data_IF_380224019924
#
_entry.id   IF_380224019924
#
_cell.length_a   1.000
_cell.length_b   1.000
_cell.length_c   1.000
_cell.angle_alpha   90.00
_cell.angle_beta   90.00
_cell.angle_gamma   90.00
#
_symmetry.space_group_name_H-M   'P 1'
#
loop_
_entity.id
_entity.type
_entity.pdbx_description
1 polymer ?
#
# COMPACT_ATOMS: atom_id res chain seq x y z
N UNK A 1 15.60 29.93 22.60
CA UNK A 1 14.99 29.04 22.11
C UNK A 1 15.96 27.66 21.39
N UNK A 2 15.35 26.85 22.43
CA UNK A 2 16.61 25.66 22.22
C UNK A 2 15.91 24.21 20.87
N UNK A 3 16.33 24.63 19.86
CA UNK A 3 16.05 23.73 18.86
C UNK A 3 16.19 22.47 18.97
N UNK A 4 14.89 21.57 19.51
CA UNK A 4 15.16 19.85 20.11
C UNK A 4 15.37 19.55 18.91
N UNK A 5 16.35 18.99 17.75
CA UNK A 5 16.44 18.04 17.40
C UNK A 5 16.55 16.57 17.14
N UNK A 6 15.03 16.01 16.93
CA UNK A 6 14.72 14.56 17.19
C UNK A 6 15.48 13.83 16.21
N UNK A 7 16.21 13.12 16.26
CA UNK A 7 16.72 12.00 15.74
C UNK A 7 16.08 11.39 14.97
N UNK A 8 15.51 11.35 13.20
CA UNK A 8 14.28 10.33 13.02
C UNK A 8 15.61 8.91 13.27
N UNK A 9 15.16 7.88 13.34
CA UNK A 9 15.85 6.58 13.49
C UNK A 9 15.40 6.10 11.98
N UNK A 10 16.34 6.10 10.83
CA UNK A 10 15.84 5.86 9.80
C UNK A 10 16.26 4.04 10.13
N UNK A 11 15.06 3.25 9.61
CA UNK A 11 15.13 2.26 9.54
C UNK A 11 15.69 1.72 7.99
N UNK A 12 16.10 0.98 7.63
CA UNK A 12 16.54 0.68 6.26
C UNK A 12 15.08 0.07 5.56
N UNK A 13 15.00 0.88 4.84
CA UNK A 13 13.94 1.23 3.60
C UNK A 13 13.24 0.09 3.22
N UNK A 14 12.30 -0.97 3.19
CA UNK A 14 11.93 -1.96 2.72
C UNK A 14 11.55 -1.88 1.53
N UNK A 15 12.41 -1.60 0.56
CA UNK A 15 12.32 -1.91 -0.79
C UNK A 15 12.30 -2.90 -1.60
N UNK A 16 12.65 -4.59 -1.08
CA UNK A 16 12.65 -5.11 -1.66
C UNK A 16 10.70 -5.92 -2.29
N UNK A 17 10.85 -6.27 -3.39
CA UNK A 17 9.85 -6.47 -3.98
C UNK A 17 9.00 -7.95 -3.74
N UNK A 18 7.85 -7.71 -3.51
CA UNK A 18 6.98 -8.91 -3.34
C UNK A 18 6.10 -9.34 -4.42
N UNK A 19 5.70 -10.31 -4.36
CA UNK A 19 5.08 -10.93 -5.87
C UNK A 19 3.79 -11.10 -5.30
N UNK A 20 2.31 -10.94 -5.78
CA UNK A 20 1.19 -10.90 -5.77
C UNK A 20 0.61 -11.40 -7.00
N UNK A 21 -0.26 -12.63 -6.21
CA UNK A 21 -1.17 -12.77 -7.29
C UNK A 21 -2.31 -13.35 -7.09
N UNK A 22 -3.52 -12.99 -7.50
CA UNK A 22 -5.08 -13.38 -6.62
C UNK A 22 -6.30 -13.63 -7.89
N UNK A 23 -7.15 -14.18 -7.44
CA UNK A 23 -8.07 -14.20 -8.60
C UNK A 23 -9.04 -13.13 -7.78
N UNK A 24 -10.08 -12.45 -8.59
CA UNK A 24 -10.94 -11.49 -8.54
C UNK A 24 -12.31 -11.84 -9.16
N UNK A 25 -13.46 -12.09 -8.47
CA UNK A 25 -14.57 -12.78 -9.32
C UNK A 25 -16.13 -11.41 -8.40
N UNK A 26 -17.26 -11.90 -8.75
CA UNK A 26 -18.35 -11.40 -8.16
C UNK A 26 -18.75 -11.54 -6.68
N UNK A 27 -18.06 -12.89 -6.62
CA UNK A 27 -17.96 -13.86 -5.62
C UNK A 27 -17.06 -13.54 -4.66
N UNK A 28 -15.80 -12.95 -5.08
CA UNK A 28 -14.64 -12.76 -4.36
C UNK A 28 -14.15 -11.15 -4.63
N UNK A 29 -14.51 -10.36 -4.25
CA UNK A 29 -14.39 -9.04 -4.41
C UNK A 29 -13.50 -8.51 -4.81
N UNK A 30 -12.65 -8.62 -2.86
CA UNK A 30 -11.13 -8.36 -2.67
C UNK A 30 -10.36 -9.25 -2.41
N UNK A 31 -8.94 -8.91 -2.15
CA UNK A 31 -7.76 -9.90 -2.20
C UNK A 31 -6.90 -8.72 -1.48
N UNK A 32 -6.28 -9.07 -0.43
CA UNK A 32 -5.09 -8.60 -0.05
C UNK A 32 -3.74 -9.07 -0.19
N UNK A 33 -2.59 -8.35 -0.34
CA UNK A 33 -1.39 -9.16 -0.19
C UNK A 33 -0.86 -9.64 1.24
N UNK A 34 0.18 -10.06 1.85
CA UNK A 34 0.80 -10.01 2.71
C UNK A 34 0.87 -8.95 3.43
N UNK A 35 1.60 -9.19 4.99
CA UNK A 35 2.05 -7.68 5.25
C UNK A 35 3.46 -8.05 5.14
N UNK A 36 3.78 -6.24 4.93
CA UNK A 36 5.09 -6.19 5.10
C UNK A 36 5.69 -4.58 6.32
N UNK A 37 6.94 -4.71 6.93
CA UNK A 37 7.11 -3.56 7.42
C UNK A 37 7.12 -2.45 6.67
N UNK A 38 6.96 -1.31 7.27
CA UNK A 38 6.69 0.23 6.31
C UNK A 38 8.08 0.60 7.56
N UNK A 39 9.01 1.16 6.77
CA UNK A 39 10.29 1.54 7.28
C UNK A 39 10.54 3.11 7.30
N UNK A 40 9.73 3.82 6.31
CA UNK A 40 9.87 5.50 6.16
C UNK A 40 8.61 5.88 5.69
N UNK A 41 8.61 6.61 5.65
CA UNK A 41 7.43 8.21 4.76
C UNK A 41 7.69 8.03 3.18
N UNK A 42 8.02 7.01 2.36
CA UNK A 42 8.00 7.01 1.12
C UNK A 42 6.64 6.67 0.69
N UNK A 43 6.18 6.41 -0.65
CA UNK A 43 5.00 6.07 -1.06
C UNK A 43 5.29 4.41 -1.20
N UNK A 44 4.15 3.91 -1.20
CA UNK A 44 4.15 2.47 -1.63
C UNK A 44 4.27 2.29 -2.95
N UNK A 45 5.34 1.32 -3.24
CA UNK A 45 5.60 1.14 -5.38
C UNK A 45 4.76 -0.22 -5.29
N UNK A 46 3.89 -0.42 -6.10
CA UNK A 46 3.09 -1.18 -7.03
C UNK A 46 3.22 -1.43 -8.90
N UNK A 47 3.90 -2.81 -9.18
CA UNK A 47 3.94 -2.97 -10.57
C UNK A 47 2.70 -3.81 -10.93
N UNK A 48 2.18 -3.46 -11.08
CA UNK A 48 1.04 -4.45 -11.85
C UNK A 48 1.05 -5.09 -13.25
N UNK A 49 1.16 -6.50 -13.58
CA UNK A 49 1.95 -7.07 -14.13
C UNK A 49 0.52 -7.47 -15.14
N UNK A 50 -0.55 -7.75 -14.64
CA UNK A 50 -2.03 -8.28 -14.82
C UNK A 50 -3.11 -7.97 -13.91
N UNK A 51 -4.01 -7.37 -14.75
CA UNK A 51 -5.09 -6.65 -13.98
C UNK A 51 -6.48 -7.77 -15.35
N UNK A 52 -7.52 -7.95 -14.50
CA UNK A 52 -8.94 -8.20 -14.74
C UNK A 52 -9.45 -8.22 -16.21
N UNK A 53 -9.28 -6.85 -16.46
CA UNK A 53 -9.53 -5.70 -17.51
C UNK A 53 -8.83 -4.66 -18.16
N UNK A 54 -9.35 -3.20 -17.75
CA UNK A 54 -8.52 -2.29 -17.80
C UNK A 54 -7.73 -2.14 -16.13
N UNK A 55 -8.27 -1.86 -15.39
CA UNK A 55 -7.80 -1.38 -14.15
C UNK A 55 -8.08 -2.47 -13.01
N UNK A 56 -7.88 -2.01 -11.72
CA UNK A 56 -8.28 -2.52 -10.40
C UNK A 56 -8.16 -1.67 -9.35
N UNK A 57 -8.81 -1.50 -7.91
CA UNK A 57 -8.91 -0.92 -7.43
C UNK A 57 -8.02 -0.99 -6.46
N UNK A 58 -7.35 -0.31 -5.86
CA UNK A 58 -6.43 -0.38 -4.57
C UNK A 58 -6.58 0.72 -3.43
N UNK A 59 -5.94 -0.10 -2.18
CA UNK A 59 -5.61 1.05 -1.08
C UNK A 59 -4.57 0.50 -0.50
N UNK A 60 -4.35 1.22 0.58
CA UNK A 60 -2.77 0.90 1.56
C UNK A 60 -2.76 0.78 2.37
N UNK A 61 -3.31 -0.25 3.24
CA UNK A 61 -3.51 -0.52 4.44
C UNK A 61 -2.10 -0.39 5.09
N UNK A 62 -2.74 0.40 6.47
CA UNK A 62 -1.61 0.09 7.87
C UNK A 62 -2.09 -0.34 8.94
N UNK A 63 -1.23 -1.14 9.47
CA UNK A 63 -1.51 -1.67 10.63
C UNK A 63 -1.08 -0.88 12.09
N UNK A 64 -1.88 -0.59 12.50
CA UNK A 64 -1.24 0.97 13.62
C UNK A 64 -2.29 0.80 14.78
N UNK A 65 -2.05 0.95 16.26
CA UNK A 65 -3.21 1.28 17.23
C UNK A 65 -4.39 1.80 17.10
N UNK A 66 -5.37 1.54 17.45
CA UNK A 66 -6.75 2.22 17.92
C UNK A 66 -6.10 3.34 18.99
N UNK A 67 -6.94 4.87 18.34
CA UNK A 67 -7.01 6.07 19.44
C UNK A 67 -7.79 5.15 20.39
N UNK A 68 -8.82 4.54 20.47
CA UNK A 68 -9.57 4.17 21.70
C UNK A 68 -9.23 2.99 22.26
N UNK A 69 -8.89 1.69 21.58
CA UNK A 69 -8.49 0.55 22.49
C UNK A 69 -7.03 0.39 22.65
N UNK A 70 -6.06 1.06 21.67
CA UNK A 70 -4.57 0.41 22.27
C UNK A 70 -4.40 -0.49 21.21
N UNK A 71 -5.74 -1.46 20.69
CA UNK A 71 -5.67 -2.73 20.04
C UNK A 71 -4.53 -2.40 18.54
N UNK A 72 -4.20 -2.70 18.15
CA UNK A 72 -3.49 -2.67 16.52
C UNK A 72 -4.59 -3.02 15.51
N UNK A 73 -5.13 -2.62 14.79
CA UNK A 73 -5.65 -2.57 13.15
C UNK A 73 -5.47 -2.41 12.22
N UNK A 74 -6.10 -2.91 10.56
CA UNK A 74 -5.73 -2.41 9.66
C UNK A 74 -6.78 -1.35 9.23
N UNK A 75 -6.40 -0.27 9.18
CA UNK A 75 -7.12 0.77 8.42
C UNK A 75 -6.18 1.22 6.82
N UNK A 76 -6.99 1.85 6.03
CA UNK A 76 -6.85 2.48 5.10
C UNK A 76 -6.26 3.75 5.36
N UNK A 77 -4.85 4.26 4.55
CA UNK A 77 -4.00 5.01 4.77
C UNK A 77 -4.00 6.18 3.71
N UNK A 78 -4.43 5.66 2.61
CA UNK A 78 -4.17 5.99 1.37
C UNK A 78 -4.34 7.75 1.24
N UNK A 79 -3.76 8.27 0.23
CA UNK A 79 -3.98 9.37 0.77
C UNK A 79 -4.49 10.21 -0.64
N UNK A 80 -5.59 11.24 -0.60
CA UNK A 80 -6.41 11.59 -1.97
C UNK A 80 -7.61 10.53 -1.90
N UNK A 81 -8.12 9.81 -1.44
CA UNK A 81 -9.05 9.06 -1.01
C UNK A 81 -9.13 7.35 -0.66
N UNK A 82 -10.29 7.19 -0.52
CA UNK A 82 -10.30 5.73 0.13
C UNK A 82 -9.60 4.61 -0.84
N UNK A 83 -9.37 4.81 -2.52
CA UNK A 83 -9.04 3.71 -3.29
C UNK A 83 -8.26 4.42 -4.09
N UNK A 84 -7.18 4.05 -5.64
CA UNK A 84 -6.23 4.30 -6.36
C UNK A 84 -6.83 3.62 -7.13
N UNK A 85 -7.08 4.02 -8.86
CA UNK A 85 -6.67 3.18 -9.74
C UNK A 85 -5.62 2.46 -10.62
N UNK A 86 -5.34 1.28 -10.13
CA UNK A 86 -3.98 0.51 -10.76
C UNK A 86 -4.69 -0.02 -12.49
N UNK A 87 -3.66 0.43 -13.37
CA UNK A 87 -3.48 -0.25 -14.54
C UNK A 87 -2.54 -1.00 -14.88
N UNK A 88 -1.73 -1.64 -15.81
CA UNK A 88 -0.72 -1.94 -15.84
C UNK A 88 0.16 -1.48 -16.16
N UNK A 89 1.04 -1.63 -15.46
CA UNK A 89 2.46 -0.62 -15.62
C UNK A 89 2.94 0.23 -13.37
N UNK A 90 3.95 0.36 -13.48
CA UNK A 90 4.69 0.69 -12.10
C UNK A 90 3.85 2.15 -11.62
N UNK A 91 3.81 2.13 -10.71
CA UNK A 91 3.01 3.14 -9.85
C UNK A 91 3.81 3.74 -8.47
N UNK A 92 3.39 4.73 -8.02
CA UNK A 92 3.97 5.10 -6.68
C UNK A 92 2.01 5.42 -5.83
N UNK A 93 1.99 5.03 -4.74
CA UNK A 93 0.75 5.34 -4.27
C UNK A 93 0.87 5.87 -2.66
N UNK A 94 1.03 7.63 -2.48
CA UNK A 94 0.78 8.55 -1.79
C UNK A 94 0.14 7.97 -0.27
N UNK A 95 0.66 7.89 0.78
CA UNK A 95 0.13 7.26 2.15
C UNK A 95 0.45 7.75 3.53
N UNK A 96 -0.21 7.15 4.44
CA UNK A 96 0.43 7.89 5.86
C UNK A 96 0.83 6.78 6.51
N UNK A 97 0.95 5.39 6.44
CA UNK A 97 0.90 4.29 7.64
C UNK A 97 2.35 4.45 8.78
N UNK A 98 3.07 5.13 7.87
CA UNK A 98 3.78 5.42 8.68
C UNK A 98 4.04 6.53 9.77
N UNK A 99 3.59 7.61 9.39
CA UNK A 99 2.87 8.94 9.42
C UNK A 99 2.38 9.31 10.78
N UNK A 100 1.49 7.81 10.80
CA UNK A 100 0.12 7.70 11.80
C UNK A 100 0.84 6.88 12.61
N UNK A 101 1.84 6.31 12.38
CA UNK A 101 2.74 5.37 13.54
C UNK A 101 2.42 3.80 13.10
N UNK A 102 1.42 3.49 12.06
CA UNK A 102 1.98 2.33 11.40
C UNK A 102 3.50 1.94 11.40
N UNK A 103 3.42 0.64 11.71
CA UNK A 103 4.95 -0.08 11.15
C UNK A 103 4.63 -1.44 9.94
N UNK A 104 3.27 -1.70 9.52
CA UNK A 104 3.55 -2.50 8.32
C UNK A 104 2.65 -2.02 7.29
N UNK A 105 2.10 -2.53 6.61
CA UNK A 105 1.94 -1.98 5.49
C UNK A 105 1.08 -3.11 4.94
N UNK A 106 0.24 -3.02 4.03
CA UNK A 106 -0.33 -4.16 3.08
C UNK A 106 -1.08 -3.73 1.91
N UNK A 107 -1.84 -3.86 0.73
CA UNK A 107 -2.37 -3.93 -0.34
C UNK A 107 -3.51 -4.30 -0.08
N UNK A 108 -4.72 -3.58 -0.05
CA UNK A 108 -5.71 -4.42 -0.71
C UNK A 108 -6.57 -4.21 -1.53
N UNK A 109 -6.67 -4.63 -2.67
CA UNK A 109 -7.37 -4.85 -3.80
C UNK A 109 -8.81 -5.17 -4.18
N UNK A 110 -9.41 -4.08 -4.73
CA UNK A 110 -10.96 -4.21 -4.88
C UNK A 110 -11.64 -4.48 -6.93
N UNK A 111 -12.06 -5.40 -6.72
CA UNK A 111 -12.39 -5.47 -7.87
C UNK A 111 -13.60 -4.45 -8.36
N UNK A 112 -13.16 -3.88 -9.29
CA UNK A 112 -14.26 -2.96 -10.20
C UNK A 112 -15.87 -3.46 -10.87
N UNK A 113 -14.95 -4.97 -12.08
CA UNK A 113 -16.27 -4.93 -12.79
C UNK A 113 -15.85 -6.34 -13.18
N UNK A 114 -14.31 -6.45 -13.84
CA UNK A 114 -13.96 -7.36 -14.36
C UNK A 114 -13.65 -8.68 -13.49
N UNK A 115 -13.92 -9.83 -13.79
CA UNK A 115 -13.37 -11.45 -13.14
C UNK A 115 -12.23 -11.52 -13.90
N UNK A 116 -11.41 -12.14 -13.28
CA UNK A 116 -9.65 -12.54 -13.42
C UNK A 116 -8.77 -12.32 -12.04
N UNK A 117 -7.84 -12.32 -13.32
CA UNK A 117 -6.42 -12.26 -12.29
C UNK A 117 -5.90 -11.34 -12.00
N UNK A 118 -5.03 -10.94 -10.69
CA UNK A 118 -4.52 -9.45 -10.43
C UNK A 118 -3.35 -9.88 -10.69
N UNK A 119 -2.17 -9.71 -10.68
CA UNK A 119 -1.00 -10.23 -10.35
C UNK A 119 0.39 -8.92 -10.54
N UNK A 120 1.82 -8.93 -10.05
CA UNK A 120 2.53 -7.78 -9.95
C UNK A 120 3.56 -8.26 -9.06
N UNK A 121 4.24 -7.23 -8.55
CA UNK A 121 4.42 -7.20 -7.06
C UNK A 121 4.65 -5.39 -6.56
N UNK A 122 4.86 -5.53 -5.45
CA UNK A 122 4.95 -4.52 -4.30
C UNK A 122 6.23 -4.37 -3.71
N UNK A 123 5.99 -2.72 -2.99
CA UNK A 123 6.91 -2.82 -1.68
C UNK A 123 6.41 -1.70 -0.83
N UNK A 124 6.59 -2.03 0.47
CA UNK A 124 6.07 -0.84 1.09
C UNK A 124 6.73 0.31 1.11
N UNK A 125 7.98 0.49 0.80
CA UNK A 125 8.83 1.64 0.96
C UNK A 125 9.46 1.86 -0.95
N UNK A 126 9.24 2.81 -1.00
CA UNK A 126 9.65 2.97 -2.72
C UNK A 126 11.23 3.57 -2.66
N UNK A 127 11.85 3.30 -3.92
CA UNK A 127 13.22 3.85 -3.88
C UNK A 127 13.14 4.13 -5.77
N UNK A 128 13.25 5.25 -5.94
CA UNK A 128 13.55 5.83 -7.09
C UNK A 128 12.09 6.56 -7.48
N UNK A 129 11.74 6.84 -8.89
CA UNK A 129 10.50 8.08 -9.30
C UNK A 129 9.75 7.00 -10.52
N UNK A 130 8.36 7.16 -9.88
CA UNK A 130 7.64 6.54 -11.30
C UNK A 130 6.44 7.32 -11.11
N UNK A 131 5.34 7.56 -11.97
CA UNK A 131 4.24 7.85 -11.46
C UNK A 131 3.07 7.61 -10.17
N UNK A 132 2.67 8.41 -10.21
CA UNK A 132 1.57 8.59 -8.75
C UNK A 132 0.28 8.47 -9.27
N UNK A 133 -0.23 7.01 -8.51
CA UNK A 133 -1.70 6.81 -8.88
C UNK A 133 -3.07 7.73 -8.40
N UNK A 134 -2.43 8.91 -7.55
CA UNK A 134 -3.10 9.78 -6.50
C UNK A 134 -2.54 11.10 -6.74
#
# INVERSE_FOLDING_TARGET
MMLTLVPISTFASNHGDTSFRFSVSTSNNYAYTGSRSKENTTSTYVNVEQVPITYIYADVQGYRPSSVSGTNYWVDETLGGDKVTLSKGKWLVKQLVYENGGRSARLKFQRYYGTGTVSGVWSPDSVGSYPYAN
#
